data_IF_830484049662
#
_entry.id   IF_830484049662
#
_cell.length_a   1.000
_cell.length_b   1.000
_cell.length_c   1.000
_cell.angle_alpha   90.00
_cell.angle_beta   90.00
_cell.angle_gamma   90.00
#
_symmetry.space_group_name_H-M   'P 1'
#
loop_
_entity.id
_entity.type
_entity.pdbx_description
1 polymer ?
#
# COMPACT_ATOMS: atom_id res chain seq x y z
N UNK A 1 5.61 15.67 -21.82
CA UNK A 1 6.47 13.96 -21.93
C UNK A 1 7.20 13.57 -20.65
N UNK A 2 6.71 12.19 -20.18
CA UNK A 2 7.28 12.16 -19.12
C UNK A 2 9.23 11.97 -19.18
N UNK A 3 9.05 13.03 -18.57
CA UNK A 3 10.69 12.71 -18.86
C UNK A 3 11.57 11.33 -17.90
N UNK A 4 12.85 10.61 -18.61
CA UNK A 4 13.32 9.34 -18.19
C UNK A 4 13.32 9.14 -16.52
N UNK A 5 13.70 10.54 -16.53
CA UNK A 5 13.90 10.57 -14.84
C UNK A 5 12.30 10.32 -14.04
N UNK A 6 11.20 10.81 -14.62
CA UNK A 6 9.95 10.04 -13.88
C UNK A 6 9.63 8.92 -14.11
N UNK A 7 9.92 7.79 -15.19
CA UNK A 7 10.16 6.39 -15.52
C UNK A 7 10.59 5.92 -14.55
N UNK A 8 11.98 6.09 -14.31
CA UNK A 8 13.18 5.58 -13.02
C UNK A 8 12.36 5.27 -11.92
N UNK A 9 12.26 6.51 -11.30
CA UNK A 9 11.55 6.89 -10.08
C UNK A 9 10.21 6.49 -9.84
N UNK A 10 9.43 6.30 -10.97
CA UNK A 10 7.90 5.51 -10.57
C UNK A 10 8.50 3.96 -10.91
N UNK A 11 9.23 3.51 -11.51
CA UNK A 11 10.16 1.84 -11.95
C UNK A 11 10.86 1.53 -10.27
N UNK A 12 11.45 2.41 -9.68
CA UNK A 12 11.73 2.09 -8.55
C UNK A 12 10.89 2.08 -7.08
N UNK A 13 9.90 2.68 -7.11
CA UNK A 13 9.28 2.42 -6.15
C UNK A 13 8.64 1.51 -5.98
N UNK A 14 8.32 0.63 -7.76
CA UNK A 14 7.46 -0.71 -7.57
C UNK A 14 8.74 -1.47 -7.17
N UNK A 15 9.66 -1.47 -8.18
CA UNK A 15 10.28 -2.69 -8.02
C UNK A 15 11.11 -3.29 -6.89
N UNK A 16 11.72 -1.76 -5.85
CA UNK A 16 12.65 -2.11 -4.92
C UNK A 16 11.37 -2.68 -3.66
N UNK A 17 10.18 -2.37 -3.46
CA UNK A 17 9.31 -3.14 -2.98
C UNK A 17 9.06 -4.97 -3.00
N UNK A 18 9.15 -5.27 -4.58
CA UNK A 18 8.67 -6.44 -4.72
C UNK A 18 10.48 -7.28 -4.85
N UNK A 19 11.28 -6.38 -4.86
CA UNK A 19 12.43 -7.19 -5.14
C UNK A 19 12.76 -7.45 -3.23
N UNK A 20 12.04 -6.58 -2.50
CA UNK A 20 12.28 -6.67 -1.19
C UNK A 20 11.96 -8.15 -0.70
N UNK A 21 10.63 -8.30 -1.28
CA UNK A 21 10.00 -9.83 -0.88
C UNK A 21 11.39 -10.84 -0.77
N UNK A 22 12.18 -10.75 -1.90
CA UNK A 22 13.04 -11.46 -1.68
C UNK A 22 13.77 -12.04 -0.29
N UNK A 23 14.22 -11.03 0.36
CA UNK A 23 14.50 -11.49 1.51
C UNK A 23 13.62 -11.32 2.68
N UNK A 24 11.99 -11.66 2.70
CA UNK A 24 11.42 -12.05 3.30
C UNK A 24 11.13 -13.47 3.30
N UNK A 25 11.56 -14.09 3.05
CA UNK A 25 11.76 -15.55 2.67
C UNK A 25 10.35 -16.13 2.24
N UNK A 26 10.04 -17.51 1.13
CA UNK A 26 9.34 -18.04 0.74
C UNK A 26 7.99 -18.22 1.77
N UNK A 27 8.26 -18.77 2.97
CA UNK A 27 7.01 -19.11 3.92
C UNK A 27 6.30 -17.97 4.54
N UNK A 28 6.99 -17.08 4.30
CA UNK A 28 6.23 -16.11 4.93
C UNK A 28 5.58 -15.04 3.74
N UNK A 29 6.36 -14.77 2.48
CA UNK A 29 5.47 -14.77 1.13
C UNK A 29 4.07 -15.26 1.21
N UNK A 30 4.25 -16.68 1.74
CA UNK A 30 2.96 -17.48 1.04
C UNK A 30 2.18 -17.22 2.15
N UNK A 31 2.69 -16.85 3.56
CA UNK A 31 1.70 -16.92 4.65
C UNK A 31 0.90 -15.38 4.34
N UNK A 32 1.73 -14.58 3.88
CA UNK A 32 1.04 -12.85 4.05
C UNK A 32 0.20 -12.40 2.59
N UNK A 33 1.12 -13.08 1.71
CA UNK A 33 0.86 -13.04 0.00
C UNK A 33 -1.48 -12.83 0.08
N UNK A 34 -2.25 -13.81 0.77
CA UNK A 34 -3.71 -13.85 0.60
C UNK A 34 -3.96 -12.54 0.98
N UNK A 35 -3.38 -12.34 2.72
CA UNK A 35 -4.13 -11.18 3.00
C UNK A 35 -3.58 -10.46 2.13
N UNK A 36 -2.52 -9.64 1.95
CA UNK A 36 -1.83 -8.63 1.21
C UNK A 36 -2.32 -8.61 -0.24
N UNK A 37 -2.68 -9.66 -1.62
CA UNK A 37 -3.77 -9.11 -2.26
C UNK A 37 -5.06 -8.79 -2.21
N UNK A 38 -5.73 -9.43 -1.21
CA UNK A 38 -6.64 -9.25 -0.79
C UNK A 38 -7.49 -7.76 -0.68
N UNK A 39 -6.24 -7.30 0.68
CA UNK A 39 -6.11 -5.93 0.75
C UNK A 39 -5.46 -4.60 -0.56
N UNK A 40 -4.53 -5.72 -1.56
CA UNK A 40 -4.24 -4.71 -2.78
C UNK A 40 -5.49 -4.57 -3.35
N UNK A 41 -6.74 -5.40 -4.02
CA UNK A 41 -8.05 -5.70 -4.67
C UNK A 41 -8.62 -4.68 -3.92
N UNK A 42 -9.24 -4.62 -2.31
CA UNK A 42 -10.01 -3.48 -1.85
C UNK A 42 -8.86 -1.66 -2.00
N UNK A 43 -7.49 -1.89 -1.93
CA UNK A 43 -7.28 -0.61 -2.14
C UNK A 43 -7.16 -0.02 -4.02
N UNK A 44 -7.05 -1.33 -4.95
CA UNK A 44 -7.59 -0.77 -5.99
C UNK A 44 -9.28 -0.46 -6.35
N UNK A 45 -10.04 -0.76 -5.06
CA UNK A 45 -11.62 -0.17 -5.91
C UNK A 45 -11.32 1.09 -4.62
N UNK A 46 -10.86 1.66 -3.98
CA UNK A 46 -11.06 2.58 -3.06
C UNK A 46 -9.94 3.76 -3.85
N UNK A 47 -9.17 3.11 -4.50
CA UNK A 47 -8.24 4.23 -5.69
C UNK A 47 -9.37 4.55 -6.69
N UNK A 48 -10.30 3.86 -7.41
CA UNK A 48 -11.14 4.06 -8.27
C UNK A 48 -12.24 5.20 -7.76
N UNK A 49 -12.55 4.83 -6.20
CA UNK A 49 -13.22 5.69 -5.79
C UNK A 49 -13.00 7.18 -5.47
N UNK A 50 -11.52 7.30 -5.11
CA UNK A 50 -10.98 8.54 -4.53
C UNK A 50 -10.53 9.31 -6.56
N UNK A 51 -10.10 8.06 -7.28
CA UNK A 51 -10.13 8.77 -8.82
C UNK A 51 -11.63 9.69 -9.15
N UNK A 52 -12.82 9.22 -8.89
CA UNK A 52 -13.59 9.37 -9.21
C UNK A 52 -14.76 10.99 -8.49
N UNK A 53 -14.06 10.72 -7.04
CA UNK A 53 -13.85 11.99 -6.45
C UNK A 53 -13.21 13.02 -6.03
N UNK A 54 -11.70 12.81 -7.53
CA UNK A 54 -10.76 13.83 -6.94
C UNK A 54 -10.03 14.15 -6.13
N UNK A 55 -9.72 13.15 -5.54
CA UNK A 55 -9.11 12.96 -3.78
C UNK A 55 -7.62 14.00 -4.04
N UNK A 56 -6.91 13.02 -5.49
CA UNK A 56 -5.63 13.85 -5.54
C UNK A 56 -5.91 13.94 -6.89
N UNK A 57 -4.80 15.18 -7.40
CA UNK A 57 -4.25 15.45 -8.72
C UNK A 57 -3.25 15.06 -8.85
N UNK A 58 -2.86 14.21 -10.28
CA UNK A 58 -1.62 14.42 -10.72
C UNK A 58 -1.35 15.25 -11.59
N UNK A 59 -0.15 15.83 -11.87
CA UNK A 59 0.23 16.82 -12.65
C UNK A 59 0.77 16.47 -14.14
N UNK A 60 0.53 15.35 -14.39
CA UNK A 60 0.44 15.03 -15.93
C UNK A 60 -1.00 15.02 -16.79
N UNK A 61 -0.42 15.80 -17.67
CA UNK A 61 -2.00 15.81 -18.72
C UNK A 61 -2.64 14.12 -19.19
N UNK A 62 -2.20 13.11 -18.95
CA UNK A 62 -1.83 12.04 -19.72
C UNK A 62 -1.98 10.73 -18.64
N UNK A 63 -2.38 10.77 -17.77
CA UNK A 63 -2.46 10.26 -16.58
C UNK A 63 -3.92 8.85 -16.97
N UNK A 64 -3.03 7.77 -17.29
CA UNK A 64 -3.83 6.83 -17.16
C UNK A 64 -4.57 6.27 -15.77
N UNK A 65 -5.23 6.41 -15.44
CA UNK A 65 -5.71 5.89 -14.21
C UNK A 65 -5.52 3.97 -14.27
N UNK A 66 -5.55 3.59 -14.71
CA UNK A 66 -4.79 2.12 -15.48
C UNK A 66 -3.77 1.82 -15.01
N UNK A 67 -3.09 2.64 -16.11
CA UNK A 67 -1.40 2.88 -16.55
C UNK A 67 -0.30 3.39 -15.42
N UNK A 68 -0.97 4.20 -14.59
CA UNK A 68 -0.33 4.60 -14.41
C UNK A 68 -0.63 5.13 -12.53
N UNK A 69 -1.52 5.36 -12.32
CA UNK A 69 -2.31 5.68 -10.98
C UNK A 69 -2.43 4.77 -10.24
N UNK A 70 -2.78 3.34 -11.01
CA UNK A 70 -3.08 2.03 -10.22
C UNK A 70 -2.18 1.51 -9.64
N UNK A 71 -0.74 1.28 -10.86
CA UNK A 71 0.16 0.34 -10.70
C UNK A 71 1.37 1.40 -8.90
N UNK A 72 1.48 2.80 -9.81
CA UNK A 72 1.94 3.98 -8.61
C UNK A 72 1.83 3.04 -6.73
N UNK A 73 -0.10 3.12 -7.02
CA UNK A 73 -0.74 3.05 -5.42
C UNK A 73 -0.57 1.94 -4.85
N UNK A 74 -1.05 0.79 -5.91
CA UNK A 74 -1.57 -0.50 -5.43
C UNK A 74 -0.10 -1.60 -5.49
N UNK A 75 0.74 -1.25 -6.30
CA UNK A 75 2.51 -1.80 -6.38
C UNK A 75 2.77 -1.80 -5.16
N UNK A 76 3.40 -0.48 -4.65
CA UNK A 76 4.13 -0.86 -3.40
C UNK A 76 3.44 -1.67 -2.30
N UNK A 77 2.22 -1.18 -2.18
CA UNK A 77 1.17 -1.22 -1.03
C UNK A 77 1.14 -3.24 -0.33
N UNK A 78 0.78 -3.99 -1.86
CA UNK A 78 1.16 -5.52 -1.27
C UNK A 78 2.44 -5.89 -1.18
N UNK A 79 3.54 -5.51 -1.34
CA UNK A 79 5.26 -6.04 -0.53
C UNK A 79 4.77 -5.66 1.19
N UNK A 80 4.74 -4.09 0.78
CA UNK A 80 4.83 -3.49 2.10
C UNK A 80 4.24 -3.76 3.18
N UNK A 81 2.96 -4.20 3.10
CA UNK A 81 1.92 -4.76 4.14
C UNK A 81 2.62 -6.37 4.44
N UNK A 82 3.09 -6.97 3.46
CA UNK A 82 3.30 -8.21 4.09
C UNK A 82 4.64 -8.01 5.41
N UNK A 83 5.77 -6.84 4.65
CA UNK A 83 6.57 -6.68 5.78
C UNK A 83 5.92 -6.34 6.93
N UNK A 84 5.14 -5.19 7.35
CA UNK A 84 4.45 -5.17 8.32
C UNK A 84 3.84 -5.89 8.75
N UNK A 85 3.05 -6.79 8.79
CA UNK A 85 2.76 -8.18 8.71
C UNK A 85 3.92 -9.24 9.58
N UNK A 86 5.18 -9.21 8.67
CA UNK A 86 5.77 -10.19 9.13
C UNK A 86 6.35 -9.72 10.26
N UNK A 87 6.46 -8.72 10.64
CA UNK A 87 7.40 -8.09 11.88
C UNK A 87 6.17 -8.05 12.95
N UNK A 88 4.86 -7.73 12.88
CA UNK A 88 4.23 -7.22 13.72
C UNK A 88 2.70 -8.64 13.98
N UNK A 89 2.47 -9.52 12.84
CA UNK A 89 1.69 -9.78 13.26
C UNK A 89 1.52 -10.95 14.38
N UNK A 90 0.57 -11.07 15.42
CA UNK A 90 0.77 -12.03 16.84
C UNK A 90 0.68 -10.64 17.78
N UNK A 91 0.87 -9.47 17.27
CA UNK A 91 1.11 -8.30 18.59
C UNK A 91 0.28 -7.46 17.81
N UNK A 92 -1.22 -7.11 17.82
CA UNK A 92 -2.11 -5.83 17.46
C UNK A 92 -1.45 -4.48 17.69
N UNK A 93 -0.68 -4.22 19.66
CA UNK A 93 -0.27 -2.85 19.42
C UNK A 93 0.74 -2.82 18.76
N UNK A 94 1.69 -4.03 18.23
CA UNK A 94 2.80 -3.67 17.82
C UNK A 94 2.75 -3.34 16.13
N UNK A 95 1.43 -4.18 15.52
CA UNK A 95 1.06 -4.14 14.39
C UNK A 95 0.34 -2.74 14.06
N UNK A 96 -0.30 -2.04 15.09
CA UNK A 96 -0.99 -0.61 14.70
C UNK A 96 -0.17 0.57 15.00
N UNK A 97 1.04 0.24 15.76
CA UNK A 97 2.22 1.38 15.63
C UNK A 97 3.05 1.53 14.54
N UNK A 98 3.44 0.19 14.24
CA UNK A 98 3.72 0.32 12.81
C UNK A 98 3.12 0.48 11.39
N UNK A 99 1.86 0.67 11.69
CA UNK A 99 1.04 1.35 10.56
C UNK A 99 0.88 2.73 10.90
N UNK A 100 0.71 3.00 12.05
CA UNK A 100 0.82 4.84 12.24
C UNK A 100 2.15 5.26 11.68
N UNK A 101 3.11 4.67 12.01
CA UNK A 101 4.06 5.52 11.69
C UNK A 101 4.22 5.18 9.74
N UNK A 102 4.22 4.17 9.65
CA UNK A 102 4.11 3.81 7.79
C UNK A 102 3.03 5.29 6.81
N UNK A 103 1.93 4.76 7.71
CA UNK A 103 1.32 5.53 7.15
C UNK A 103 1.22 6.98 7.40
N UNK A 104 1.60 7.40 8.49
CA UNK A 104 1.69 8.53 9.09
C UNK A 104 3.41 9.36 7.87
N UNK A 105 4.34 8.88 8.13
CA UNK A 105 5.41 9.04 7.34
C UNK A 105 4.99 9.37 5.84
N UNK A 106 3.88 8.14 5.02
CA UNK A 106 3.65 8.34 4.17
C UNK A 106 2.62 9.60 3.80
N UNK A 107 1.81 9.78 4.55
CA UNK A 107 0.72 11.05 4.21
C UNK A 107 0.80 12.66 4.87
N UNK A 108 2.41 12.70 5.72
CA UNK A 108 2.70 13.77 5.99
C UNK A 108 4.29 13.95 4.90
N UNK A 109 4.96 13.10 4.66
CA UNK A 109 6.19 13.37 4.72
C UNK A 109 6.21 13.17 2.87
N UNK A 110 5.87 11.70 2.55
CA UNK A 110 6.08 11.18 1.24
C UNK A 110 5.52 12.11 0.25
N UNK A 111 4.03 12.29 0.38
CA UNK A 111 2.65 13.36 -0.15
C UNK A 111 3.36 14.42 -0.51
N UNK A 112 4.32 15.17 -0.03
CA UNK A 112 4.37 16.31 0.13
C UNK A 112 6.22 16.62 -0.69
N UNK A 113 6.99 15.35 -1.03
CA UNK A 113 7.89 14.68 -1.83
C UNK A 113 7.02 14.75 -3.23
N UNK A 114 5.98 14.11 -3.14
CA UNK A 114 5.63 13.57 -4.08
C UNK A 114 4.92 15.10 -5.31
N UNK A 115 4.59 15.92 -4.31
CA UNK A 115 4.08 16.95 -4.72
C UNK A 115 5.29 17.96 -4.81
N UNK A 116 5.94 17.97 -4.84
CA UNK A 116 7.04 18.50 -4.69
C UNK A 116 8.07 18.33 -6.59
N UNK A 117 8.24 16.73 -6.72
CA UNK A 117 8.68 16.13 -7.63
C UNK A 117 7.22 16.52 -8.85
N UNK A 118 6.25 17.54 -8.85
CA UNK A 118 5.31 17.21 -9.55
C UNK A 118 4.86 15.61 -9.98
N UNK A 119 4.48 14.69 -9.46
CA UNK A 119 3.54 13.77 -9.33
C UNK A 119 2.57 13.66 -9.11
N UNK A 120 2.15 13.79 -8.02
CA UNK A 120 0.93 13.85 -7.23
C UNK A 120 0.68 14.51 -5.91
N UNK A 121 -0.67 15.27 -6.21
CA UNK A 121 -0.97 16.46 -4.81
C UNK A 121 -1.94 15.90 -4.36
N UNK A 122 -2.46 15.78 -2.95
CA UNK A 122 -3.52 16.27 -2.57
C UNK A 122 -4.65 17.27 -2.98
N UNK A 123 -6.08 17.11 -3.12
CA UNK A 123 -6.64 18.22 -3.91
C UNK A 123 -7.85 18.51 -2.51
N UNK A 124 -8.53 17.37 -2.32
CA UNK A 124 -9.62 17.72 -1.71
C UNK A 124 -9.78 17.05 -0.24
N UNK A 125 -8.38 16.25 0.33
CA UNK A 125 -8.24 15.81 1.29
C UNK A 125 -7.32 16.44 2.28
N UNK A 126 -7.23 17.00 3.34
CA UNK A 126 -6.05 17.31 4.43
C UNK A 126 -5.07 16.11 4.08
N UNK A 127 -3.77 16.03 4.83
CA UNK A 127 -3.17 15.04 5.45
C UNK A 127 -3.86 14.41 6.61
N UNK A 128 -4.14 14.83 7.26
CA UNK A 128 -5.40 14.05 7.84
C UNK A 128 -5.91 13.25 7.76
N UNK A 129 -7.09 13.85 6.87
CA UNK A 129 -8.23 12.63 6.14
C UNK A 129 -7.29 11.79 5.15
N UNK A 130 -6.45 12.38 5.04
CA UNK A 130 -5.54 11.13 3.98
C UNK A 130 -4.78 10.20 4.92
N UNK A 131 -4.15 10.61 6.34
CA UNK A 131 -3.85 9.32 6.69
C UNK A 131 -4.67 8.78 7.29
N UNK A 132 -6.17 9.06 8.22
CA UNK A 132 -6.86 8.34 8.26
C UNK A 132 -7.26 7.32 6.98
N UNK A 133 -7.55 7.69 5.95
CA UNK A 133 -7.71 6.82 4.64
C UNK A 133 -6.65 5.92 4.45
N UNK A 134 -5.45 6.26 4.81
CA UNK A 134 -4.89 5.27 4.76
C UNK A 134 -5.10 4.05 6.01
N UNK A 135 -4.75 4.79 7.19
CA UNK A 135 -4.40 3.80 8.64
C UNK A 135 -5.98 3.07 8.84
N UNK A 136 -7.24 3.32 8.63
CA UNK A 136 -8.13 2.50 8.49
C UNK A 136 -8.38 1.43 8.02
N UNK A 137 -7.49 1.04 6.78
CA UNK A 137 -6.98 -0.11 6.07
C UNK A 137 -5.58 -1.21 6.37
N UNK A 138 -5.33 -0.47 7.69
CA UNK A 138 -4.62 -1.28 8.19
C UNK A 138 -5.43 -2.62 9.48
N UNK A 139 -6.29 -2.37 10.13
CA UNK A 139 -6.96 -2.93 10.51
C UNK A 139 -8.05 -3.99 9.87
N UNK A 140 -8.58 -4.00 8.80
CA UNK A 140 -8.69 -4.65 7.30
C UNK A 140 -7.66 -5.36 7.07
N UNK A 141 -6.73 -5.19 6.97
CA UNK A 141 -5.52 -6.19 6.47
C UNK A 141 -4.68 -7.05 7.57
N UNK A 142 -5.03 -6.65 9.27
CA UNK A 142 -4.82 -7.57 10.42
C UNK A 142 -5.91 -8.51 10.28
N UNK A 143 -7.49 -7.85 10.65
CA UNK A 143 -8.45 -8.54 10.58
C UNK A 143 -8.40 -9.71 8.95
N UNK A 144 -8.40 -9.02 8.07
CA UNK A 144 -7.89 -10.08 7.06
C UNK A 144 -7.07 -11.68 6.92
N UNK A 145 -5.83 -11.21 7.47
CA UNK A 145 -4.71 -12.20 7.96
C UNK A 145 -4.79 -13.13 9.13
N UNK A 146 -6.05 -12.71 10.08
CA UNK A 146 -6.71 -13.32 11.56
C UNK A 146 -7.48 -14.23 11.07
N UNK A 147 -8.02 -13.69 9.65
CA UNK A 147 -9.54 -14.96 9.25
C UNK A 147 -8.52 -15.88 8.76
N UNK A 148 -8.05 -15.48 7.29
CA UNK A 148 -7.21 -16.43 6.67
C UNK A 148 -6.43 -17.78 7.78
N UNK A 149 -5.81 -16.88 8.55
CA UNK A 149 -4.81 -18.16 9.51
C UNK A 149 -5.96 -19.06 10.01
N UNK A 150 -6.94 -18.45 10.61
CA UNK A 150 -8.51 -19.20 11.12
C UNK A 150 -8.57 -20.68 10.48
N UNK A 151 -8.48 -20.13 8.77
CA UNK A 151 -9.81 -20.91 7.71
C UNK A 151 -8.45 -22.09 7.81
N UNK A 152 -7.02 -21.83 7.20
CA UNK A 152 -5.80 -22.60 7.19
C UNK A 152 -5.58 -23.60 8.17
N UNK A 153 -6.13 -22.86 9.48
CA UNK A 153 -5.73 -24.03 10.68
C UNK A 153 -6.94 -24.78 10.56
N UNK A 154 -8.02 -24.26 10.32
CA UNK A 154 -9.37 -25.27 10.03
C UNK A 154 -9.01 -26.46 8.62
N UNK A 155 -8.45 -25.99 7.69
CA UNK A 155 -7.96 -26.50 6.64
C UNK A 155 -6.99 -27.71 6.78
N UNK A 156 -6.58 -27.80 7.72
CA UNK A 156 -5.25 -29.24 8.44
C UNK A 156 -3.81 -28.68 7.54
N UNK A 157 -3.80 -27.51 7.35
CA UNK A 157 -2.68 -27.35 6.86
C UNK A 157 -1.74 -26.60 7.69
N UNK A 158 -0.07 -27.51 7.98
CA UNK A 158 0.47 -27.01 9.61
C UNK A 158 1.23 -25.26 9.10
N UNK A 159 1.97 -24.93 10.13
CA UNK A 159 2.27 -23.26 10.59
C UNK A 159 3.55 -23.20 9.65
#
# INVERSE_FOLDING_TARGET
>A
MMTKRHLYFNLAIIVIPWASLLFLGRRNVKRYALASVCIGLFEMINQLFGHMRKWWKFYDKKVSFLRDELPFSVGPYMPLSMWILKYSYGNFKKFVLMNIIADGLFAFLFIDVLKKLRIVSLNRLSHIQFFIYLHYKAYLLYGMQGLYEKLRKRGGVPV
#
